data_IF_013572591669
#
_entry.id   IF_013572591669
#
_cell.length_a   1.000
_cell.length_b   1.000
_cell.length_c   1.000
_cell.angle_alpha   90.00
_cell.angle_beta   90.00
_cell.angle_gamma   90.00
#
_symmetry.space_group_name_H-M   'P 1'
#
loop_
_entity.id
_entity.type
_entity.pdbx_description
1 polymer ?
#
# COMPACT_ATOMS: atom_id res chain seq x y z
N UNK A 1 -6.60 9.19 61.29
CA UNK A 1 -6.88 8.31 59.97
C UNK A 1 -6.91 7.22 60.09
N UNK A 2 -7.77 6.87 59.32
CA UNK A 2 -8.16 5.25 59.93
C UNK A 2 -7.36 4.14 59.19
N UNK A 3 -6.79 3.77 59.27
CA UNK A 3 -5.57 2.95 59.15
C UNK A 3 -6.55 1.52 57.50
N UNK A 4 -7.62 1.51 58.29
CA UNK A 4 -8.18 0.27 57.65
C UNK A 4 -8.33 1.19 55.98
N UNK A 5 -9.08 2.65 55.72
CA UNK A 5 -8.86 3.13 54.92
C UNK A 5 -7.89 3.58 54.01
N UNK A 6 -7.03 3.68 54.69
CA UNK A 6 -4.91 3.52 54.17
C UNK A 6 -5.12 3.00 53.31
N UNK A 7 -4.81 1.50 54.17
CA UNK A 7 -4.37 0.00 53.43
C UNK A 7 -5.59 -0.16 52.07
N UNK A 8 -6.91 0.23 52.28
CA UNK A 8 -7.60 -0.06 50.77
C UNK A 8 -7.52 1.22 49.97
N UNK A 9 -6.90 1.99 50.19
CA UNK A 9 -6.36 3.29 49.37
C UNK A 9 -5.20 2.52 48.63
N UNK A 10 -4.02 2.23 49.52
CA UNK A 10 -2.71 1.41 48.79
C UNK A 10 -3.08 0.59 48.01
N UNK A 11 -4.34 -0.54 47.91
CA UNK A 11 -4.42 -1.23 47.28
C UNK A 11 -5.18 -1.12 45.97
N UNK A 12 -6.21 0.04 46.01
CA UNK A 12 -6.63 0.15 44.80
C UNK A 12 -5.52 1.34 44.08
N UNK A 13 -4.43 2.18 44.15
CA UNK A 13 -3.44 2.36 43.58
C UNK A 13 -2.59 1.78 43.11
N UNK A 14 -2.45 0.59 43.34
CA UNK A 14 -1.67 -0.90 43.21
C UNK A 14 -1.79 -1.53 41.82
N UNK A 15 -3.62 -1.71 42.43
CA UNK A 15 -4.17 -2.14 41.47
C UNK A 15 -4.49 -1.09 39.61
N UNK A 16 -4.48 0.26 40.56
CA UNK A 16 -4.56 1.25 38.77
C UNK A 16 -3.24 1.27 38.22
N UNK A 17 -1.96 1.40 39.20
CA UNK A 17 -1.00 1.37 38.30
C UNK A 17 -0.58 0.14 37.51
N UNK A 18 -1.61 -1.52 38.11
CA UNK A 18 -0.71 -2.51 37.33
C UNK A 18 -1.89 -2.58 36.09
N UNK A 19 -3.13 -1.99 36.16
CA UNK A 19 -3.50 -2.10 35.04
C UNK A 19 -3.18 -0.90 33.93
N UNK A 20 -2.37 0.03 33.97
CA UNK A 20 -2.04 1.00 33.57
C UNK A 20 -0.87 0.56 32.94
N UNK A 21 -0.07 -0.15 33.84
CA UNK A 21 1.60 -1.28 32.96
C UNK A 21 0.78 -2.18 32.23
N UNK A 22 -0.23 -2.86 32.57
CA UNK A 22 -0.34 -3.83 31.44
C UNK A 22 -1.28 -3.29 30.04
N UNK A 23 -2.06 -1.82 30.23
CA UNK A 23 -2.52 -1.28 29.20
C UNK A 23 -1.13 -0.98 28.25
N UNK A 24 -0.50 -0.24 29.32
CA UNK A 24 1.04 0.83 28.10
C UNK A 24 1.78 -0.46 27.50
N UNK A 25 1.65 -1.69 27.80
CA UNK A 25 2.57 -3.09 27.11
C UNK A 25 2.58 -3.26 26.03
N UNK A 26 0.25 -3.74 26.68
CA UNK A 26 0.03 -4.10 25.33
C UNK A 26 -0.28 -3.08 23.96
N UNK A 27 -0.25 -2.17 24.33
CA UNK A 27 -0.45 -1.29 23.74
C UNK A 27 1.12 -0.99 22.45
N UNK A 28 1.95 -0.70 23.50
CA UNK A 28 3.42 -1.14 22.84
C UNK A 28 3.36 -2.59 21.88
N UNK A 29 2.87 -3.51 22.66
CA UNK A 29 3.13 -5.01 21.30
C UNK A 29 2.47 -4.78 20.42
N UNK A 30 0.99 -4.08 20.23
CA UNK A 30 0.59 -3.58 19.19
C UNK A 30 1.13 -2.86 18.05
N UNK A 31 1.39 -1.54 18.71
CA UNK A 31 2.07 -0.89 17.69
C UNK A 31 3.35 -1.36 17.00
N UNK A 32 4.04 -2.43 17.35
CA UNK A 32 5.17 -3.15 17.03
C UNK A 32 4.55 -4.33 15.81
N UNK A 33 3.79 -4.46 15.75
CA UNK A 33 3.64 -5.68 14.77
C UNK A 33 2.40 -5.15 13.47
N UNK A 34 1.68 -3.50 13.60
CA UNK A 34 1.03 -3.24 12.52
C UNK A 34 2.06 -3.14 11.26
N UNK A 35 1.73 -3.58 10.25
CA UNK A 35 2.30 -3.56 8.83
C UNK A 35 1.85 -2.39 8.06
N UNK A 36 2.58 -0.85 8.39
CA UNK A 36 2.12 0.42 8.50
C UNK A 36 2.27 0.68 6.83
N UNK A 37 1.31 1.30 6.29
CA UNK A 37 1.35 1.76 4.64
C UNK A 37 2.21 2.97 4.71
N UNK A 38 3.44 3.13 3.22
CA UNK A 38 3.74 4.36 3.35
C UNK A 38 4.26 4.07 1.85
N UNK A 39 4.65 5.62 1.46
CA UNK A 39 4.89 5.73 0.15
C UNK A 39 6.82 5.99 0.07
N UNK A 40 7.10 6.26 -1.21
CA UNK A 40 8.69 5.94 -1.00
C UNK A 40 8.89 7.76 -0.93
N UNK A 41 8.22 8.43 -1.10
CA UNK A 41 8.52 9.60 -0.85
C UNK A 41 7.86 10.25 0.98
N UNK A 42 7.48 9.39 1.73
CA UNK A 42 7.01 9.12 3.13
C UNK A 42 8.28 8.45 3.59
N UNK A 43 8.34 7.33 3.71
CA UNK A 43 9.80 6.88 3.87
C UNK A 43 11.02 7.96 3.98
N UNK A 44 11.20 8.54 2.66
CA UNK A 44 12.40 9.57 2.58
C UNK A 44 12.58 10.68 3.77
N UNK A 45 11.03 11.13 3.62
CA UNK A 45 10.82 12.56 3.97
C UNK A 45 10.16 11.96 5.16
N UNK A 46 9.70 11.70 5.84
CA UNK A 46 8.76 11.30 7.03
C UNK A 46 7.38 11.34 6.71
N UNK A 47 6.25 10.08 7.37
CA UNK A 47 4.82 10.56 6.98
C UNK A 47 4.46 11.19 7.80
N UNK A 48 3.37 12.46 7.69
CA UNK A 48 2.33 13.07 8.56
C UNK A 48 3.26 14.42 8.54
N UNK A 49 2.68 15.07 9.01
CA UNK A 49 2.94 16.52 9.65
C UNK A 49 4.14 16.20 11.27
N UNK A 50 3.85 15.18 11.58
CA UNK A 50 4.88 14.63 12.75
C UNK A 50 6.54 13.79 11.75
N UNK A 51 6.56 13.93 10.49
CA UNK A 51 7.44 13.25 10.22
C UNK A 51 8.11 12.36 10.67
N UNK A 52 7.33 11.25 10.94
CA UNK A 52 7.66 10.00 12.05
C UNK A 52 8.11 9.23 10.18
N UNK A 53 9.54 8.71 10.46
CA UNK A 53 10.44 7.68 9.57
C UNK A 53 10.33 6.69 9.98
N UNK A 54 10.02 5.45 9.09
CA UNK A 54 10.40 4.08 9.63
C UNK A 54 11.27 3.81 10.28
N UNK A 55 11.15 2.74 11.04
CA UNK A 55 12.94 2.30 11.42
C UNK A 55 13.50 1.24 10.94
N UNK A 56 15.09 1.33 11.09
CA UNK A 56 15.52 -0.12 10.44
C UNK A 56 14.91 -1.42 10.99
N UNK A 57 14.53 -2.17 10.22
CA UNK A 57 14.08 -3.66 10.90
C UNK A 57 12.45 -3.73 10.95
N UNK A 58 11.73 -2.79 10.78
CA UNK A 58 10.45 -2.46 11.08
C UNK A 58 9.87 -2.93 9.59
N UNK A 59 8.64 -3.82 9.72
CA UNK A 59 7.48 -4.35 8.72
C UNK A 59 6.84 -2.93 8.42
N UNK A 60 6.98 -2.97 6.78
CA UNK A 60 6.02 -1.93 6.59
C UNK A 60 5.36 -2.35 4.93
N UNK A 61 4.54 -2.09 4.54
CA UNK A 61 4.14 -1.72 3.02
C UNK A 61 4.43 -0.78 2.64
N UNK A 62 5.21 -0.79 1.37
CA UNK A 62 5.59 0.30 0.31
C UNK A 62 4.53 0.08 -0.59
N UNK A 63 3.88 0.88 -1.19
CA UNK A 63 3.20 1.22 -2.10
C UNK A 63 3.83 2.44 -3.63
N UNK A 64 3.58 2.55 -4.35
CA UNK A 64 3.76 3.39 -5.56
C UNK A 64 3.91 2.20 -7.47
N UNK A 65 4.67 3.25 -7.80
CA UNK A 65 5.16 2.67 -9.49
C UNK A 65 6.35 2.07 -9.22
N UNK A 66 5.73 1.30 -10.49
CA UNK A 66 7.13 0.96 -11.10
C UNK A 66 8.22 1.04 -11.75
N UNK A 67 9.41 1.89 -11.19
CA UNK A 67 10.02 2.54 -11.80
C UNK A 67 10.27 1.71 -13.45
N UNK A 68 10.01 2.27 -14.67
CA UNK A 68 10.90 1.72 -16.01
C UNK A 68 12.43 1.67 -16.30
N UNK A 69 12.89 0.67 -16.50
CA UNK A 69 13.94 0.29 -16.84
C UNK A 69 14.54 -0.39 -15.74
N UNK A 70 14.01 -0.15 -14.32
CA UNK A 70 14.60 -0.62 -12.92
C UNK A 70 14.61 -2.09 -12.66
N UNK A 71 13.96 -2.81 -13.67
CA UNK A 71 14.17 -4.27 -12.97
C UNK A 71 14.98 -4.93 -13.45
N UNK A 72 15.74 -5.38 -12.79
CA UNK A 72 17.00 -6.61 -12.47
C UNK A 72 16.83 -7.33 -12.04
N UNK A 73 16.47 -8.73 -12.89
CA UNK A 73 16.77 -10.19 -12.22
C UNK A 73 17.71 -10.59 -12.43
N UNK A 74 18.08 -11.27 -11.09
CA UNK A 74 19.53 -12.22 -11.14
C UNK A 74 19.41 -13.31 -11.84
N UNK A 75 20.08 -13.81 -12.80
CA UNK A 75 20.35 -14.83 -13.06
C UNK A 75 20.65 -16.29 -13.22
N UNK A 76 21.28 -16.39 -11.72
CA UNK A 76 21.60 -17.54 -10.87
C UNK A 76 21.13 -17.39 -9.78
N UNK A 77 19.81 -16.38 -9.14
CA UNK A 77 19.23 -16.63 -8.03
C UNK A 77 17.38 -16.04 -8.62
N UNK A 78 16.91 -16.73 -7.38
CA UNK A 78 15.12 -16.00 -7.84
C UNK A 78 15.35 -14.19 -6.69
N UNK A 79 16.37 -13.91 -7.19
CA UNK A 79 16.65 -12.46 -6.83
C UNK A 79 16.19 -11.57 -7.52
N UNK A 80 15.34 -10.42 -7.70
CA UNK A 80 14.76 -9.28 -8.40
C UNK A 80 14.85 -7.74 -7.71
N UNK A 81 15.63 -7.11 -8.45
CA UNK A 81 15.81 -5.63 -7.39
C UNK A 81 14.78 -4.76 -8.14
N UNK A 82 14.50 -3.65 -7.86
CA UNK A 82 13.46 -3.00 -8.94
C UNK A 82 12.99 -1.28 -7.95
N UNK A 83 13.22 -0.76 -8.63
CA UNK A 83 12.31 0.99 -8.07
C UNK A 83 11.24 1.18 -8.43
N UNK A 84 10.46 1.71 -7.10
CA UNK A 84 9.40 2.18 -6.49
C UNK A 84 9.55 3.32 -6.35
N UNK A 85 8.77 4.42 -7.09
CA UNK A 85 8.83 5.64 -6.93
C UNK A 85 7.31 6.33 -7.11
N UNK A 86 7.76 7.96 -6.52
CA UNK A 86 6.29 8.20 -6.40
C UNK A 86 6.34 9.88 -6.83
N UNK A 87 5.35 10.60 -6.62
CA UNK A 87 5.68 12.16 -7.43
C UNK A 87 6.65 12.78 -6.62
N UNK A 88 7.66 12.44 -5.80
CA UNK A 88 8.80 13.08 -4.62
C UNK A 88 9.71 11.89 -4.32
N UNK A 89 9.58 10.68 -4.89
CA UNK A 89 10.60 10.27 -3.98
C UNK A 89 10.71 8.61 -4.56
N UNK A 90 12.16 7.80 -5.01
CA UNK A 90 12.31 6.37 -4.99
C UNK A 90 12.87 5.96 -4.02
N UNK A 91 12.70 4.66 -4.07
CA UNK A 91 13.36 3.62 -3.08
C UNK A 91 13.68 2.64 -3.67
N UNK A 92 14.56 1.75 -3.55
CA UNK A 92 14.78 0.54 -3.64
C UNK A 92 14.33 -0.78 -2.70
N UNK A 93 13.45 -1.80 -3.88
CA UNK A 93 12.88 -2.51 -3.55
C UNK A 93 14.09 -4.21 -3.94
N UNK A 94 13.97 -4.80 -3.28
CA UNK A 94 15.02 -5.97 -3.26
C UNK A 94 13.75 -7.14 -2.24
N UNK A 95 12.87 -8.31 -3.85
CA UNK A 95 12.33 -9.36 -3.21
C UNK A 95 13.03 -10.90 -4.25
N UNK A 96 12.70 -11.44 -3.18
CA UNK A 96 13.07 -13.26 -3.62
C UNK A 96 12.28 -14.06 -3.97
N UNK A 97 11.73 -14.52 -4.96
CA UNK A 97 10.51 -14.72 -5.45
C UNK A 97 10.84 -15.07 -7.03
N UNK A 98 9.11 -15.24 -7.04
CA UNK A 98 8.29 -15.62 -8.32
C UNK A 98 7.68 -13.75 -8.32
N UNK A 99 7.65 -12.99 -9.12
CA UNK A 99 6.61 -11.97 -9.01
C UNK A 99 5.84 -12.39 -9.94
N UNK A 100 4.33 -11.59 -9.35
CA UNK A 100 3.30 -11.67 -9.98
C UNK A 100 2.99 -11.57 -11.36
N UNK A 101 2.51 -12.20 -12.35
CA UNK A 101 2.45 -12.15 -13.74
C UNK A 101 1.76 -10.75 -14.30
N UNK A 102 1.20 -9.75 -13.48
CA UNK A 102 0.43 -8.58 -13.88
C UNK A 102 1.57 -8.03 -13.13
N UNK A 103 2.72 -7.83 -12.74
CA UNK A 103 4.08 -6.87 -12.85
C UNK A 103 4.15 -6.57 -13.44
N UNK A 104 4.15 -5.30 -13.78
CA UNK A 104 4.83 -4.18 -15.06
C UNK A 104 5.68 -3.39 -14.78
N UNK A 105 6.49 -2.63 -15.29
CA UNK A 105 7.23 -1.17 -15.19
C UNK A 105 6.19 -0.65 -15.64
N UNK A 106 5.96 0.88 -15.15
CA UNK A 106 5.02 1.47 -14.94
C UNK A 106 3.60 1.77 -14.21
N UNK A 107 3.38 0.53 -13.82
CA UNK A 107 1.96 -0.09 -13.09
C UNK A 107 2.24 0.12 -11.82
N UNK A 108 1.27 0.43 -10.57
CA UNK A 108 1.09 0.74 -9.59
C UNK A 108 1.46 -0.73 -8.77
N UNK A 109 2.09 -0.60 -8.25
CA UNK A 109 2.59 -2.19 -7.22
C UNK A 109 2.55 -1.73 -5.13
N UNK A 110 2.17 -2.90 -4.97
CA UNK A 110 2.49 -2.95 -3.37
C UNK A 110 3.44 -3.91 -2.77
N UNK A 111 4.81 -3.65 -2.41
CA UNK A 111 5.41 -4.47 -1.69
C UNK A 111 4.97 -4.45 -0.09
N UNK A 112 5.54 -5.73 0.35
CA UNK A 112 5.01 -6.30 1.90
C UNK A 112 6.39 -6.28 2.19
N UNK A 113 7.05 -6.26 3.12
CA UNK A 113 8.75 -6.27 3.82
C UNK A 113 9.19 -5.30 4.93
N UNK A 114 10.45 -5.57 4.94
CA UNK A 114 11.16 -5.33 6.38
C UNK A 114 11.95 -3.68 5.67
N UNK A 115 12.56 -3.04 6.08
CA UNK A 115 13.32 -1.67 6.26
C UNK A 115 14.49 -2.16 6.33
N UNK A 116 15.41 -1.97 5.58
CA UNK A 116 17.10 -2.53 5.60
C UNK A 116 17.45 -1.37 5.67
N UNK A 117 18.87 -1.02 5.86
CA UNK A 117 19.82 -0.18 5.74
C UNK A 117 20.03 0.61 4.32
N UNK A 118 19.72 2.16 4.01
CA UNK A 118 19.70 2.82 3.01
C UNK A 118 18.96 3.08 2.54
N UNK A 119 18.04 2.66 3.59
CA UNK A 119 16.42 3.20 2.65
C UNK A 119 16.05 1.94 1.60
N UNK A 120 16.38 0.58 1.78
CA UNK A 120 16.03 -0.32 0.78
C UNK A 120 14.90 -1.45 1.16
N UNK A 121 13.80 -1.70 0.62
CA UNK A 121 12.94 -2.34 1.15
C UNK A 121 13.07 -3.68 1.02
N UNK A 122 13.27 -4.75 1.90
CA UNK A 122 13.60 -6.18 1.51
C UNK A 122 12.19 -6.92 1.41
N UNK A 123 11.39 -6.53 0.17
CA UNK A 123 9.75 -7.18 0.17
C UNK A 123 9.59 -8.89 0.56
N UNK A 124 9.13 -9.24 1.10
CA UNK A 124 8.74 -10.54 1.28
C UNK A 124 7.37 -11.05 0.01
N UNK A 125 6.89 -10.17 -0.14
CA UNK A 125 5.47 -10.18 -0.90
C UNK A 125 5.28 -9.31 -1.79
N UNK A 126 4.77 -8.90 -2.94
CA UNK A 126 4.86 -7.94 -4.21
C UNK A 126 3.24 -8.52 -4.41
N UNK A 127 2.65 -7.59 -4.33
CA UNK A 127 1.33 -7.59 -5.20
C UNK A 127 0.97 -6.47 -6.05
N UNK A 128 0.80 -6.98 -7.06
CA UNK A 128 0.62 -5.91 -8.63
C UNK A 128 -0.94 -5.36 -8.31
N UNK A 129 -1.24 -4.38 -8.53
CA UNK A 129 -2.84 -4.07 -8.55
C UNK A 129 -3.44 -5.06 -10.01
N UNK A 130 -4.47 -5.62 -9.45
CA UNK A 130 -5.30 -5.56 -10.56
C UNK A 130 -6.21 -5.26 -10.99
N UNK A 131 -6.11 -4.76 -12.51
CA UNK A 131 -6.94 -4.05 -13.35
C UNK A 131 -8.23 -4.47 -14.14
N UNK A 132 -8.80 -5.43 -13.08
CA UNK A 132 -9.93 -6.34 -13.65
C UNK A 132 -11.40 -4.94 -13.56
N UNK A 133 -11.27 -4.52 -14.87
CA UNK A 133 -12.59 -3.50 -15.12
C UNK A 133 -13.52 -5.00 -15.48
N UNK A 134 -13.95 -5.60 -14.80
CA UNK A 134 -14.96 -6.60 -14.88
C UNK A 134 -16.27 -6.12 -15.21
N UNK A 135 -16.34 -6.94 -16.60
CA UNK A 135 -17.77 -6.30 -17.78
C UNK A 135 -18.28 -7.45 -17.79
N UNK A 136 -19.52 -7.70 -16.62
CA UNK A 136 -21.03 -8.57 -16.50
C UNK A 136 -20.76 -9.37 -18.20
N UNK A 137 -20.90 -11.23 -17.77
CA UNK A 137 -21.06 -11.32 -19.35
C UNK A 137 -22.68 -11.14 -20.31
N UNK A 138 -23.73 -10.58 -18.70
CA UNK A 138 -24.66 -10.11 -19.17
C UNK A 138 -24.64 -8.54 -19.85
N UNK A 139 -23.87 -8.21 -19.87
CA UNK A 139 -23.45 -6.61 -20.62
C UNK A 139 -22.94 -7.01 -22.08
N UNK A 140 -22.02 -8.08 -22.35
CA UNK A 140 -21.62 -8.25 -23.49
C UNK A 140 -22.62 -9.43 -24.17
N UNK A 141 -24.01 -10.08 -23.74
CA UNK A 141 -24.46 -11.02 -24.43
C UNK A 141 -25.90 -9.61 -24.70
N UNK A 142 -26.11 -8.64 -24.12
CA UNK A 142 -26.99 -7.17 -24.11
C UNK A 142 -26.38 -6.78 -25.81
N UNK A 143 -25.37 -6.91 -25.79
CA UNK A 143 -24.81 -6.08 -26.73
C UNK A 143 -24.70 -6.98 -27.79
N UNK A 144 -24.72 -8.08 -28.12
CA UNK A 144 -25.15 -8.93 -28.94
C UNK A 144 -26.65 -8.65 -29.80
N UNK A 145 -27.36 -8.77 -28.63
CA UNK A 145 -28.81 -8.98 -28.75
C UNK A 145 -29.54 -7.62 -29.25
N UNK A 146 -28.83 -6.84 -29.12
CA UNK A 146 -29.04 -5.06 -29.39
C UNK A 146 -28.70 -5.31 -30.85
N UNK A 147 -28.72 -5.52 -31.88
CA UNK A 147 -28.66 -4.96 -33.41
C UNK A 147 -29.01 -3.58 -34.01
N UNK A 148 -30.12 -3.53 -33.04
CA UNK A 148 -30.89 -2.17 -33.76
C UNK A 148 -30.67 -1.14 -31.86
N UNK A 149 -29.95 -0.13 -32.13
CA UNK A 149 -30.19 1.30 -31.49
C UNK A 149 -29.41 1.66 -30.45
N UNK A 150 -28.91 2.64 -29.82
CA UNK A 150 -29.05 4.22 -30.21
C UNK A 150 -28.61 4.93 -31.32
N UNK A 151 -27.39 4.27 -31.49
CA UNK A 151 -25.89 5.05 -32.42
C UNK A 151 -25.68 6.26 -33.24
N UNK A 152 -27.36 5.51 -33.65
CA UNK A 152 -27.65 6.88 -34.55
C UNK A 152 -28.05 8.02 -34.18
N UNK A 153 -28.35 8.22 -32.66
CA UNK A 153 -29.63 9.26 -32.61
C UNK A 153 -28.39 10.08 -32.10
N UNK A 154 -26.86 10.24 -32.01
CA UNK A 154 -26.23 11.06 -31.10
C UNK A 154 -25.09 11.14 -32.21
N UNK A 155 -25.22 11.54 -33.61
CA UNK A 155 -24.48 11.93 -34.77
C UNK A 155 -25.15 13.26 -34.64
N UNK A 156 -23.95 14.01 -34.10
CA UNK A 156 -24.30 15.65 -34.70
C UNK A 156 -24.55 16.04 -35.68
N UNK A 157 -25.37 16.84 -36.01
CA UNK A 157 -25.62 17.40 -37.16
C UNK A 157 -24.36 18.36 -38.08
N UNK A 158 -23.70 17.51 -39.37
CA UNK A 158 -22.65 17.97 -39.68
C UNK A 158 -23.52 19.13 -40.92
N UNK A 159 -23.32 20.69 -40.42
CA UNK A 159 -23.45 21.34 -41.88
C UNK A 159 -22.82 21.34 -43.04
N UNK A 160 -23.65 20.77 -43.65
CA UNK A 160 -23.58 21.23 -45.34
C UNK A 160 -25.03 21.70 -46.28
N UNK A 161 -24.27 22.78 -46.81
CA UNK A 161 -25.60 23.73 -47.20
C UNK A 161 -25.31 24.88 -47.63
N UNK A 162 -24.09 25.50 -48.51
CA UNK A 162 -24.45 26.83 -48.97
C UNK A 162 -23.28 26.95 -49.78
N UNK A 163 -23.08 26.22 -51.19
CA UNK A 163 -22.74 26.59 -52.44
C UNK A 163 -23.82 27.21 -53.40
N UNK A 164 -24.04 27.93 -53.70
CA UNK A 164 -25.03 28.83 -54.71
C UNK A 164 -23.49 29.82 -55.50
#
# INVERSE_FOLDING_TARGET
MNPRRKSRLYLAIVVLIGVALTATLMLYALRSNIDLFYTPSEILLGKGENHEKPEVGQRLRIGGMVMPGSVKRDQKTLQVSFKVYDARGAIDVTYTGILPDLFREGQGVVAQGVLGEGNVVNAREVLAKHDEKYTPPEVADAMKENHKGPASTYAAPQNEGAKS
#
